data_IF_580294713742
#
_entry.id   IF_580294713742
#
_cell.length_a   1.000
_cell.length_b   1.000
_cell.length_c   1.000
_cell.angle_alpha   90.00
_cell.angle_beta   90.00
_cell.angle_gamma   90.00
#
_symmetry.space_group_name_H-M   'P 1'
#
loop_
_entity.id
_entity.type
_entity.pdbx_description
1 polymer ?
#
# COMPACT_ATOMS: atom_id res chain seq x y z
N UNK A 1 -20.09 36.39 -24.70
CA UNK A 1 -18.87 36.63 -25.14
C UNK A 1 -18.29 34.86 -25.34
N UNK A 2 -17.82 34.83 -26.86
CA UNK A 2 -17.26 33.72 -27.07
C UNK A 2 -15.82 33.61 -26.72
N UNK A 3 -15.12 32.82 -26.64
CA UNK A 3 -13.74 32.89 -26.49
C UNK A 3 -13.45 30.87 -26.92
N UNK A 4 -12.76 31.37 -28.21
CA UNK A 4 -12.17 30.51 -29.48
C UNK A 4 -10.45 30.46 -29.30
N UNK A 5 -9.88 29.44 -29.28
CA UNK A 5 -8.33 29.90 -30.19
C UNK A 5 -8.23 29.19 -31.37
N UNK A 6 -7.54 29.68 -31.82
CA UNK A 6 -7.49 30.20 -33.44
C UNK A 6 -5.83 29.33 -33.90
N UNK A 7 -5.45 28.21 -34.81
CA UNK A 7 -4.39 27.52 -35.19
C UNK A 7 -4.41 28.07 -36.69
N UNK A 8 -3.18 28.03 -37.19
CA UNK A 8 -2.91 28.00 -39.03
C UNK A 8 -3.25 27.04 -39.47
N UNK A 9 -4.00 28.29 -40.79
CA UNK A 9 -4.80 27.06 -41.36
C UNK A 9 -4.10 25.59 -42.35
N UNK A 10 -4.49 24.73 -41.23
CA UNK A 10 -4.13 23.20 -42.10
C UNK A 10 -3.86 22.36 -41.16
N UNK A 11 -3.41 23.11 -39.55
CA UNK A 11 -2.61 22.72 -38.78
C UNK A 11 -3.65 21.60 -37.50
N UNK A 12 -5.15 21.16 -38.02
CA UNK A 12 -5.81 20.45 -37.39
C UNK A 12 -6.63 21.20 -36.14
N UNK A 13 -7.28 20.13 -35.27
CA UNK A 13 -7.95 21.39 -34.63
C UNK A 13 -7.10 21.43 -33.00
N UNK A 14 -6.78 23.03 -32.27
CA UNK A 14 -6.24 22.89 -31.10
C UNK A 14 -6.25 21.78 -30.39
N UNK A 15 -5.05 21.21 -29.60
CA UNK A 15 -4.97 20.31 -28.93
C UNK A 15 -5.19 21.15 -27.60
N UNK A 16 -6.00 20.40 -26.77
CA UNK A 16 -7.13 20.69 -25.49
C UNK A 16 -5.73 20.44 -24.58
N UNK A 17 -5.46 21.98 -24.19
CA UNK A 17 -4.44 21.99 -22.77
C UNK A 17 -4.92 20.57 -21.70
N UNK A 18 -4.22 19.95 -21.00
CA UNK A 18 -4.19 18.96 -19.74
C UNK A 18 -5.18 19.78 -18.80
N UNK A 19 -6.21 19.00 -18.39
CA UNK A 19 -6.81 19.59 -17.53
C UNK A 19 -6.34 19.71 -16.21
N UNK A 20 -5.48 18.76 -15.87
CA UNK A 20 -4.28 18.89 -14.92
C UNK A 20 -3.07 19.09 -14.65
N UNK A 21 -2.69 19.85 -14.14
CA UNK A 21 -1.57 20.22 -13.49
C UNK A 21 -0.17 19.36 -13.70
N UNK A 22 0.66 19.74 -13.71
CA UNK A 22 2.40 18.31 -13.52
C UNK A 22 2.31 18.13 -12.41
N UNK A 23 1.83 18.55 -10.93
CA UNK A 23 2.25 18.60 -9.88
C UNK A 23 1.12 17.77 -9.47
N UNK A 24 -0.59 18.29 -10.07
CA UNK A 24 -1.08 17.42 -9.61
C UNK A 24 -1.33 15.86 -10.16
N UNK A 25 -1.34 15.63 -11.20
CA UNK A 25 -0.78 14.41 -12.29
C UNK A 25 0.09 13.35 -11.37
N UNK A 26 1.02 14.29 -11.32
CA UNK A 26 2.36 13.28 -10.19
C UNK A 26 1.90 13.08 -8.85
N UNK A 27 0.99 13.74 -7.71
CA UNK A 27 -0.33 13.64 -7.05
C UNK A 27 -0.44 12.42 -7.43
N UNK A 28 -1.36 12.17 -8.14
CA UNK A 28 -2.62 11.52 -8.74
C UNK A 28 -2.07 10.24 -8.76
N UNK A 29 -1.02 9.75 -9.81
CA UNK A 29 -0.27 8.52 -10.10
C UNK A 29 0.13 7.94 -8.80
N UNK A 30 0.67 8.92 -7.89
CA UNK A 30 1.25 8.01 -6.56
C UNK A 30 0.51 7.61 -5.68
N UNK A 31 -0.88 8.43 -5.67
CA UNK A 31 -1.70 7.54 -4.87
C UNK A 31 -2.44 6.72 -5.34
N UNK A 32 -2.89 6.44 -7.07
CA UNK A 32 -3.78 5.27 -7.05
C UNK A 32 -2.74 4.08 -7.07
N UNK A 33 -1.05 4.00 -7.28
CA UNK A 33 -0.32 3.73 -6.71
C UNK A 33 0.17 3.00 -5.56
N UNK A 34 -0.18 3.86 -4.56
CA UNK A 34 -0.48 3.31 -3.71
C UNK A 34 -1.53 2.42 -2.80
N UNK A 35 -2.47 2.82 -3.55
CA UNK A 35 -3.57 2.38 -3.46
C UNK A 35 -3.90 0.75 -4.36
N UNK A 36 -2.63 0.66 -5.13
CA UNK A 36 -3.07 -0.28 -5.92
C UNK A 36 -1.98 -1.73 -5.09
N UNK A 37 -1.02 -1.10 -4.92
CA UNK A 37 -0.53 -1.93 -3.54
C UNK A 37 -1.09 -2.59 -2.30
N UNK A 38 -1.40 -1.56 -1.58
CA UNK A 38 -2.53 -1.86 -0.40
C UNK A 38 -3.32 -3.10 -0.60
N UNK A 39 -4.46 -2.68 -2.08
CA UNK A 39 -5.09 -3.77 -2.19
C UNK A 39 -4.36 -5.15 -2.85
N UNK A 40 -3.43 -4.85 -3.04
CA UNK A 40 -2.67 -6.11 -3.92
C UNK A 40 -2.32 -7.13 -2.24
N UNK A 41 -1.68 -6.51 -1.60
CA UNK A 41 -1.41 -6.55 -0.35
C UNK A 41 -2.59 -7.71 0.62
N UNK A 42 -3.76 -6.76 0.40
CA UNK A 42 -4.93 -7.30 0.98
C UNK A 42 -5.51 -8.72 0.48
N UNK A 43 -5.31 -8.53 -0.90
CA UNK A 43 -5.71 -9.92 -1.45
C UNK A 43 -4.54 -11.03 -1.96
N UNK A 44 -3.03 -10.35 -0.90
CA UNK A 44 -1.95 -11.79 -0.96
C UNK A 44 -2.18 -11.98 0.85
N UNK A 45 -2.66 -11.30 1.23
CA UNK A 45 -2.89 -11.69 2.88
C UNK A 45 -4.23 -13.06 3.27
N UNK A 46 -3.74 -13.94 2.73
CA UNK A 46 -4.13 -15.72 2.83
C UNK A 46 -5.02 -15.60 4.71
N UNK A 47 -6.00 -15.45 4.91
CA UNK A 47 -6.09 -15.32 6.43
C UNK A 47 -5.46 -15.68 7.72
N UNK A 48 -4.58 -17.04 7.07
CA UNK A 48 -3.49 -17.65 7.72
C UNK A 48 -2.95 -16.90 9.52
N UNK A 49 -2.65 -15.94 8.79
CA UNK A 49 -2.18 -15.05 10.41
C UNK A 49 -2.46 -14.89 11.93
N UNK A 50 -3.83 -15.60 11.59
CA UNK A 50 -4.44 -15.66 12.92
C UNK A 50 -3.79 -17.01 13.60
N UNK A 51 -3.29 -18.23 12.98
CA UNK A 51 -3.24 -19.40 13.40
C UNK A 51 -1.57 -19.76 14.11
N UNK A 52 -1.19 -18.53 13.95
CA UNK A 52 0.26 -18.45 14.39
C UNK A 52 -0.07 -17.02 15.37
N UNK A 53 -0.85 -16.49 15.75
CA UNK A 53 -0.93 -15.33 16.87
C UNK A 53 -0.88 -15.86 17.98
N UNK A 54 -0.29 -15.12 19.19
CA UNK A 54 -0.44 -15.49 20.56
C UNK A 54 -1.33 -15.09 21.29
N UNK A 55 -2.10 -14.54 20.55
CA UNK A 55 -3.76 -14.68 21.19
C UNK A 55 -4.00 -16.18 21.10
N UNK A 56 -4.16 -17.10 19.75
CA UNK A 56 -4.53 -18.36 19.46
C UNK A 56 -3.69 -19.54 20.63
N UNK A 57 -2.68 -19.03 21.25
CA UNK A 57 -2.39 -19.80 22.09
C UNK A 57 -2.31 -19.87 23.40
N UNK A 58 -3.06 -21.39 23.58
CA UNK A 58 -3.89 -21.63 24.86
C UNK A 58 -2.93 -22.00 25.99
N UNK A 59 -1.58 -22.38 25.88
CA UNK A 59 -0.24 -21.87 26.90
C UNK A 59 0.23 -20.70 27.07
N UNK A 60 -0.46 -19.47 26.28
CA UNK A 60 0.42 -18.45 26.33
C UNK A 60 0.11 -17.66 27.87
N UNK A 61 -1.17 -17.79 28.67
CA UNK A 61 -1.19 -17.16 29.86
C UNK A 61 -0.27 -17.73 30.64
N UNK A 62 -0.10 -19.77 30.87
CA UNK A 62 0.33 -20.35 31.55
C UNK A 62 2.12 -20.07 31.36
N UNK A 63 2.32 -19.57 30.11
CA UNK A 63 4.07 -19.58 30.07
C UNK A 63 4.23 -18.31 30.75
N UNK A 64 3.52 -17.11 30.59
CA UNK A 64 3.86 -15.79 31.17
C UNK A 64 3.58 -15.87 32.90
N UNK A 65 2.72 -16.78 33.22
CA UNK A 65 2.76 -17.01 34.88
C UNK A 65 3.83 -17.56 35.47
N UNK A 66 4.21 -18.87 35.05
CA UNK A 66 5.24 -19.84 34.84
C UNK A 66 7.01 -19.32 34.59
N UNK A 67 7.38 -18.18 34.29
CA UNK A 67 8.36 -17.54 33.65
C UNK A 67 8.92 -18.54 32.43
N UNK A 68 8.21 -18.89 31.74
CA UNK A 68 8.45 -20.45 30.88
C UNK A 68 8.63 -19.39 29.54
N UNK A 69 10.25 -18.63 29.81
CA UNK A 69 11.07 -18.34 28.49
C UNK A 69 11.86 -19.73 28.09
N UNK A 70 11.78 -19.80 27.13
CA UNK A 70 12.25 -20.91 26.47
C UNK A 70 13.75 -20.50 26.79
N UNK A 71 14.34 -21.57 27.87
CA UNK A 71 15.72 -21.62 28.40
C UNK A 71 16.61 -22.35 27.06
N UNK A 72 17.38 -21.81 26.38
CA UNK A 72 18.42 -22.21 25.61
C UNK A 72 19.35 -22.21 26.52
N UNK A 73 19.83 -23.34 27.06
CA UNK A 73 20.96 -23.83 27.15
C UNK A 73 22.29 -23.45 25.90
N UNK A 74 22.99 -23.08 25.88
CA UNK A 74 24.01 -22.98 25.43
C UNK A 74 25.31 -23.44 25.73
N UNK A 75 25.87 -24.39 25.34
CA UNK A 75 27.80 -24.95 26.65
C UNK A 75 28.39 -23.87 25.93
N UNK A 76 29.42 -23.14 26.93
CA UNK A 76 30.48 -22.43 26.41
C UNK A 76 31.62 -23.12 25.76
N UNK A 77 32.16 -22.08 24.59
CA UNK A 77 33.01 -22.32 24.17
C UNK A 77 34.16 -21.84 24.55
#
# INVERSE_FOLDING_TARGET
KIVVRLQKSGAGAPVREPAVDEETYKKMLSYYYKKQEEQKKLEEDNDDHYMNSAWADPKNLKNQLHGGQEIKWKPFK
#
